data_IF_461393983603
#
_entry.id   IF_461393983603
#
_cell.length_a   1.000
_cell.length_b   1.000
_cell.length_c   1.000
_cell.angle_alpha   90.00
_cell.angle_beta   90.00
_cell.angle_gamma   90.00
#
_symmetry.space_group_name_H-M   'P 1'
#
loop_
_entity.id
_entity.type
_entity.pdbx_description
1 polymer ?
#
# COMPACT_ATOMS: atom_id res chain seq x y z
N UNK A 1 -14.46 3.06 -3.24
CA UNK A 1 -14.01 2.74 -1.55
C UNK A 1 -13.70 1.59 -1.72
N UNK A 2 -12.89 1.15 -0.61
CA UNK A 2 -12.23 0.17 -0.29
C UNK A 2 -13.22 -1.48 -0.58
N UNK A 3 -14.25 -1.23 -0.17
CA UNK A 3 -15.07 -2.51 -0.41
C UNK A 3 -15.20 -2.90 -1.63
N UNK A 4 -15.64 -1.74 -2.96
CA UNK A 4 -16.21 -2.08 -3.98
C UNK A 4 -14.27 -2.34 -4.62
N UNK A 5 -13.45 -2.25 -4.58
CA UNK A 5 -11.99 -2.89 -4.85
C UNK A 5 -11.95 -4.08 -4.62
N UNK A 6 -12.06 -4.25 -3.27
CA UNK A 6 -12.10 -5.85 -2.68
C UNK A 6 -12.70 -6.82 -3.16
N UNK A 7 -14.31 -6.14 -3.56
CA UNK A 7 -15.44 -7.04 -4.31
C UNK A 7 -15.17 -7.22 -5.66
N UNK A 8 -14.68 -6.31 -6.18
CA UNK A 8 -14.33 -6.72 -7.94
C UNK A 8 -13.21 -7.35 -8.41
N UNK A 9 -12.03 -6.91 -7.03
CA UNK A 9 -10.81 -8.30 -6.54
C UNK A 9 -11.49 -9.66 -6.75
N UNK A 10 -12.63 -9.98 -6.37
CA UNK A 10 -12.87 -10.98 -5.41
C UNK A 10 -12.10 -11.46 -4.56
N UNK A 11 -11.44 -10.78 -3.47
CA UNK A 11 -10.92 -10.71 -2.11
C UNK A 11 -11.65 -11.12 -0.99
N UNK A 12 -11.03 -12.54 -0.97
CA UNK A 12 -11.48 -13.24 0.54
C UNK A 12 -11.09 -12.90 1.87
N UNK A 13 -9.51 -12.63 2.41
CA UNK A 13 -8.81 -11.78 2.61
C UNK A 13 -7.89 -10.58 2.34
N UNK A 14 -7.77 -10.21 3.85
CA UNK A 14 -6.94 -8.75 3.64
C UNK A 14 -6.37 -8.49 4.95
N UNK A 15 -5.06 -8.60 4.76
CA UNK A 15 -3.82 -8.30 5.71
C UNK A 15 -3.81 -6.80 5.97
N UNK A 16 -4.02 -5.81 7.56
CA UNK A 16 -4.39 -4.78 8.01
C UNK A 16 -3.44 -4.51 8.85
N UNK A 17 -2.36 -3.37 8.96
CA UNK A 17 -1.81 -3.22 9.76
C UNK A 17 -2.92 -2.74 11.29
N UNK A 18 -1.90 -2.46 12.61
CA UNK A 18 -3.23 -2.75 13.69
C UNK A 18 -3.59 -1.36 14.18
N UNK A 19 -3.32 -0.53 13.41
CA UNK A 19 -4.02 1.44 13.30
C UNK A 19 -4.52 1.44 12.37
N UNK A 20 -5.21 0.41 11.01
CA UNK A 20 -5.90 1.08 10.04
C UNK A 20 -7.11 1.27 10.77
N UNK A 21 -7.68 2.53 10.17
CA UNK A 21 -9.15 2.98 10.71
C UNK A 21 -10.68 2.07 10.11
N UNK A 22 -11.01 1.39 11.24
CA UNK A 22 -12.11 0.45 10.95
C UNK A 22 -13.13 0.69 9.93
N UNK A 23 -13.51 1.90 9.90
CA UNK A 23 -14.67 2.52 9.11
C UNK A 23 -14.20 2.37 7.57
N UNK A 24 -12.80 2.09 6.93
CA UNK A 24 -12.21 1.35 5.67
C UNK A 24 -13.05 0.39 5.23
N UNK A 25 -13.31 -0.72 5.98
CA UNK A 25 -13.58 -2.07 6.14
C UNK A 25 -14.82 -2.62 6.36
N UNK A 26 -15.44 -1.57 7.05
CA UNK A 26 -16.78 -1.52 7.74
C UNK A 26 -17.58 -1.83 7.11
N UNK A 27 -18.18 -1.73 5.45
CA UNK A 27 -18.70 -2.69 4.14
C UNK A 27 -18.07 -3.74 3.58
N UNK A 28 -17.31 -4.40 4.76
CA UNK A 28 -17.01 -5.81 4.03
C UNK A 28 -16.86 -6.91 4.57
N UNK A 29 -17.32 -8.03 4.07
CA UNK A 29 -17.16 -9.28 4.67
C UNK A 29 -16.01 -9.85 4.43
N UNK A 30 -15.14 -9.59 4.23
CA UNK A 30 -13.49 -10.04 3.71
C UNK A 30 -12.80 -10.54 5.50
N UNK A 31 -12.39 -11.38 5.62
CA UNK A 31 -11.13 -11.99 6.30
C UNK A 31 -10.09 -10.54 6.82
N UNK A 32 -10.16 -10.45 7.59
CA UNK A 32 -9.17 -9.66 8.38
C UNK A 32 -7.88 -10.66 9.11
N UNK A 33 -7.12 -10.94 8.14
CA UNK A 33 -5.75 -10.95 8.55
C UNK A 33 -4.47 -10.04 8.98
N UNK A 34 -4.29 -10.14 10.47
CA UNK A 34 -3.39 -9.42 11.38
C UNK A 34 -1.92 -9.42 10.76
N UNK A 35 -1.42 -8.37 10.55
CA UNK A 35 0.06 -7.96 10.57
C UNK A 35 0.88 -8.77 11.61
N UNK A 36 1.10 -10.01 11.66
CA UNK A 36 1.32 -10.51 12.46
C UNK A 36 3.22 -11.12 12.34
N UNK A 37 3.87 -10.63 13.25
CA UNK A 37 5.60 -11.01 12.78
C UNK A 37 5.84 -12.75 12.41
N UNK A 38 4.94 -13.48 13.06
CA UNK A 38 5.18 -15.28 12.78
C UNK A 38 4.79 -15.20 11.34
N UNK A 39 3.96 -14.64 10.48
CA UNK A 39 3.59 -14.78 8.70
C UNK A 39 4.58 -15.18 7.95
N UNK A 40 4.92 -15.85 7.84
CA UNK A 40 6.06 -16.31 6.55
C UNK A 40 5.54 -15.66 5.38
N UNK A 41 7.05 -15.08 4.58
CA UNK A 41 6.11 -14.73 2.70
C UNK A 41 5.31 -15.50 2.16
N UNK A 42 5.36 -17.52 2.45
CA UNK A 42 4.37 -17.83 1.33
C UNK A 42 3.38 -18.06 2.23
N UNK A 43 2.96 -17.67 3.59
CA UNK A 43 1.23 -17.26 4.08
C UNK A 43 0.92 -15.95 3.64
N UNK A 44 1.66 -15.20 3.11
CA UNK A 44 1.22 -13.47 2.82
C UNK A 44 1.06 -13.58 1.79
N UNK A 45 1.80 -14.83 0.81
CA UNK A 45 1.61 -14.85 -0.78
C UNK A 45 0.37 -15.24 -0.74
N UNK A 46 -0.74 -15.97 0.35
CA UNK A 46 -1.88 -16.24 -0.34
C UNK A 46 -3.32 -15.36 0.32
N UNK A 47 -2.48 -14.25 0.58
CA UNK A 47 -3.61 -13.06 1.22
C UNK A 47 -3.68 -12.50 -0.04
N UNK A 48 -5.14 -12.58 -0.85
CA UNK A 48 -5.78 -11.87 -1.50
C UNK A 48 -5.62 -10.23 -1.80
N UNK A 49 -5.27 -9.17 -0.41
CA UNK A 49 -5.13 -7.80 -0.72
C UNK A 49 -4.43 -7.30 0.64
N UNK A 50 -3.06 -6.39 0.72
CA UNK A 50 -3.02 -5.48 1.67
C UNK A 50 -3.86 -3.83 1.60
N UNK A 51 -4.37 -3.35 3.23
CA UNK A 51 -4.65 -2.42 3.12
C UNK A 51 -4.30 -1.52 4.07
N UNK A 52 -3.65 -0.19 3.45
CA UNK A 52 -2.97 0.74 4.35
C UNK A 52 -3.13 2.27 4.13
N UNK A 53 -2.81 2.89 4.94
CA UNK A 53 -2.83 4.81 4.90
C UNK A 53 -1.25 4.89 4.39
N UNK A 54 -0.51 6.12 3.91
CA UNK A 54 0.40 5.99 3.68
C UNK A 54 1.28 7.74 4.30
N UNK A 55 2.61 7.57 4.59
CA UNK A 55 3.02 8.92 5.16
C UNK A 55 2.84 9.95 4.58
N UNK A 56 3.49 10.10 2.99
CA UNK A 56 3.06 10.97 2.29
C UNK A 56 2.81 10.50 0.58
N UNK A 57 1.95 11.37 -0.22
CA UNK A 57 2.04 11.00 -1.47
C UNK A 57 2.57 12.59 -1.94
N UNK A 58 3.39 11.89 -3.75
CA UNK A 58 3.78 12.94 -4.61
C UNK A 58 3.17 13.09 -5.46
N UNK A 59 2.45 14.32 -5.58
CA UNK A 59 1.92 14.35 -7.47
C UNK A 59 2.62 14.33 -8.59
N UNK A 60 3.54 15.12 -8.55
CA UNK A 60 4.41 14.79 -9.59
C UNK A 60 5.01 13.83 -10.02
N UNK A 61 5.53 12.94 -9.15
CA UNK A 61 5.74 11.37 -9.70
C UNK A 61 4.91 10.87 -9.35
N UNK A 62 3.96 10.96 -9.11
CA UNK A 62 2.63 9.67 -8.68
C UNK A 62 3.42 8.85 -8.00
N UNK A 63 4.18 9.23 -6.55
CA UNK A 63 4.70 8.60 -5.82
C UNK A 63 4.34 8.66 -4.37
N UNK A 64 3.61 7.02 -3.64
CA UNK A 64 3.62 7.07 -1.98
C UNK A 64 4.74 6.16 -1.44
N UNK A 65 5.08 7.14 -0.17
CA UNK A 65 5.65 7.01 1.27
C UNK A 65 5.01 6.13 1.44
N UNK A 66 6.16 4.99 2.13
CA UNK A 66 5.66 4.30 3.60
C UNK A 66 6.93 4.38 4.75
N UNK A 67 6.69 4.94 5.59
CA UNK A 67 7.68 4.84 6.71
C UNK A 67 7.08 3.80 7.62
N UNK A 68 6.62 2.51 7.69
CA UNK A 68 6.28 1.83 8.78
C UNK A 68 5.82 2.49 9.74
N UNK A 69 4.39 3.46 9.40
CA UNK A 69 3.78 4.12 11.10
C UNK A 69 2.85 2.92 11.09
N UNK A 70 1.87 3.02 12.40
CA UNK A 70 1.09 2.12 12.82
C UNK A 70 -0.43 1.27 11.64
N UNK A 71 -0.46 2.87 10.39
CA UNK A 71 -1.66 2.52 9.80
C UNK A 71 -0.93 2.37 8.42
N UNK A 72 0.38 1.68 8.25
CA UNK A 72 1.03 1.21 6.94
C UNK A 72 1.76 -0.04 7.57
N UNK A 73 1.98 -0.43 8.41
CA UNK A 73 2.36 -2.27 9.04
C UNK A 73 4.08 -2.32 9.08
N UNK A 74 4.03 -3.19 8.74
CA UNK A 74 5.61 -4.12 8.44
C UNK A 74 5.78 -3.90 7.04
N UNK A 75 7.10 -3.11 6.61
CA UNK A 75 7.02 -3.72 4.88
C UNK A 75 7.03 -4.86 4.36
N UNK A 76 7.15 -5.78 4.63
CA UNK A 76 6.70 -7.23 4.32
C UNK A 76 5.35 -7.36 3.87
N UNK A 77 3.95 -7.25 4.43
CA UNK A 77 2.58 -6.98 4.07
C UNK A 77 2.23 -6.16 2.72
N UNK A 78 3.56 -4.69 2.84
CA UNK A 78 3.45 -4.38 1.54
C UNK A 78 4.27 -4.89 0.45
N UNK A 79 4.51 -5.96 -0.14
CA UNK A 79 5.52 -6.18 -0.48
C UNK A 79 5.21 -7.75 -1.18
N UNK A 80 4.53 -8.56 -0.35
CA UNK A 80 4.08 -9.79 -0.86
C UNK A 80 2.55 -10.18 -1.21
N UNK A 81 1.49 -9.40 -0.40
CA UNK A 81 0.39 -9.59 -1.05
C UNK A 81 0.59 -9.00 -2.53
N UNK A 82 -0.37 -9.89 -3.60
CA UNK A 82 -0.15 -9.43 -5.23
C UNK A 82 -1.19 -7.74 -5.67
N UNK A 83 -1.86 -7.48 -4.63
CA UNK A 83 -2.96 -6.28 -4.57
C UNK A 83 -2.59 -5.36 -3.49
N UNK A 84 -2.00 -4.12 -3.40
CA UNK A 84 -2.38 -3.10 -2.59
C UNK A 84 -3.42 -2.06 -2.39
N UNK A 85 -3.90 -2.05 -1.82
CA UNK A 85 -5.07 -0.65 -1.68
C UNK A 85 -4.31 0.15 -0.60
N UNK A 86 -3.69 1.38 -1.21
CA UNK A 86 -3.27 2.64 -0.60
C UNK A 86 -4.35 3.57 -0.54
N UNK A 87 -5.01 4.07 0.90
CA UNK A 87 -5.72 5.28 1.47
C UNK A 87 -4.81 6.59 1.82
N UNK A 88 -5.10 7.54 0.88
CA UNK A 88 -4.18 8.83 0.75
C UNK A 88 -5.30 10.10 1.66
N UNK A 89 -5.29 10.24 2.82
CA UNK A 89 -5.92 11.89 3.40
C UNK A 89 -5.52 13.02 2.65
N UNK A 90 -6.44 13.31 1.85
CA UNK A 90 -6.64 14.76 1.42
C UNK A 90 -6.85 15.90 1.84
N UNK A 91 -6.02 17.17 2.16
CA UNK A 91 -5.14 17.62 1.50
C UNK A 91 -4.01 17.67 1.89
N UNK A 92 -4.31 17.05 3.26
CA UNK A 92 -2.78 16.83 4.31
C UNK A 92 -1.90 15.92 3.61
N UNK A 93 -1.85 15.16 3.04
CA UNK A 93 -0.62 13.79 2.70
C UNK A 93 -0.07 13.84 1.61
N UNK A 94 -1.15 14.81 0.26
CA UNK A 94 -0.10 15.34 -0.68
C UNK A 94 0.59 16.16 -1.01
N UNK A 95 1.61 16.10 -1.38
CA UNK A 95 2.80 17.18 -1.65
C UNK A 95 2.85 17.32 -3.14
N UNK A 96 3.46 18.78 -3.37
CA UNK A 96 3.72 18.65 -4.78
C UNK A 96 4.69 17.91 -5.18
N UNK A 97 6.13 18.48 -4.89
CA UNK A 97 6.85 17.40 -5.31
C UNK A 97 7.63 16.82 -4.14
N UNK A 98 8.92 16.12 -4.89
CA UNK A 98 9.98 15.52 -3.82
C UNK A 98 10.74 15.87 -2.68
N UNK A 99 11.43 17.53 -2.93
CA UNK A 99 11.33 18.24 -1.67
C UNK A 99 10.02 18.56 -0.44
N UNK A 100 9.21 18.20 -0.87
CA UNK A 100 8.24 18.44 -0.05
C UNK A 100 7.77 17.50 0.84
N UNK A 101 8.09 16.31 -0.16
CA UNK A 101 8.00 15.27 0.75
C UNK A 101 9.27 15.04 1.73
N UNK A 102 10.56 15.07 1.39
CA UNK A 102 11.62 15.15 2.33
C UNK A 102 11.60 16.03 3.43
N UNK A 103 10.75 16.98 3.47
CA UNK A 103 10.14 17.71 4.51
C UNK A 103 9.98 17.27 5.53
N UNK A 104 8.79 16.13 5.16
CA UNK A 104 8.00 15.28 6.05
C UNK A 104 8.20 14.21 6.73
N UNK A 105 9.45 13.96 6.02
CA UNK A 105 9.71 12.00 6.13
C UNK A 105 11.31 12.30 7.09
N UNK A 106 11.15 11.17 8.32
CA UNK A 106 11.82 11.05 9.08
C UNK A 106 13.08 9.92 8.43
N UNK A 107 14.38 10.46 8.20
CA UNK A 107 15.54 9.74 7.73
C UNK A 107 15.92 8.50 8.43
N UNK A 108 15.72 8.66 9.33
CA UNK A 108 15.87 7.50 10.50
C UNK A 108 15.29 6.17 10.63
N UNK A 109 13.72 6.62 9.80
CA UNK A 109 12.90 5.24 9.77
C UNK A 109 12.92 4.41 8.61
N UNK A 110 12.58 3.62 8.47
CA UNK A 110 12.39 2.96 7.03
C UNK A 110 11.44 3.42 5.89
N UNK A 111 11.76 3.86 5.00
CA UNK A 111 11.28 4.78 4.03
C UNK A 111 10.72 3.39 2.55
N UNK A 112 9.57 3.38 1.89
CA UNK A 112 9.42 2.59 1.05
C UNK A 112 8.96 3.76 0.33
N UNK A 113 9.64 3.64 -0.89
CA UNK A 113 8.75 4.38 -2.41
C UNK A 113 8.21 3.32 -3.02
N UNK A 114 7.00 3.53 -3.62
CA UNK A 114 6.28 3.21 -4.37
C UNK A 114 6.01 4.24 -5.80
N UNK A 115 6.50 4.60 -6.92
CA UNK A 115 6.62 5.37 -7.58
C UNK A 115 5.38 4.79 -8.78
N UNK A 116 4.87 5.43 -9.73
CA UNK A 116 4.32 5.01 -10.27
C UNK A 116 4.89 4.03 -11.86
N UNK A 117 3.86 3.39 -12.56
CA UNK A 117 4.00 2.22 -12.72
C UNK A 117 5.29 2.12 -13.71
N UNK A 118 6.27 1.41 -13.04
CA UNK A 118 7.76 1.00 -14.03
C UNK A 118 7.55 0.85 -15.47
N UNK A 119 7.56 1.93 -16.05
CA UNK A 119 8.22 1.46 -17.40
C UNK A 119 9.49 0.86 -17.88
N UNK A 120 9.79 -0.04 -17.26
CA UNK A 120 11.10 -0.86 -17.79
C UNK A 120 11.13 -1.05 -18.98
N UNK A 121 11.93 -0.42 -20.32
CA UNK A 121 12.82 -1.63 -21.11
C UNK A 121 13.45 -2.67 -20.58
N UNK A 122 12.97 -3.62 -20.25
CA UNK A 122 13.88 -4.65 -19.68
C UNK A 122 15.53 -4.67 -20.83
N UNK A 123 16.48 -4.89 -20.38
CA UNK A 123 17.86 -5.13 -19.96
C UNK A 123 17.64 -6.53 -20.89
N UNK A 124 16.85 -7.29 -20.39
CA UNK A 124 16.71 -8.93 -20.94
C UNK A 124 15.44 -9.16 -21.63
N UNK A 125 14.46 -8.33 -22.14
CA UNK A 125 13.15 -8.90 -22.68
C UNK A 125 12.21 -10.03 -22.07
N UNK A 126 12.26 -10.01 -21.23
CA UNK A 126 11.85 -10.63 -20.28
C UNK A 126 11.19 -10.56 -18.98
N UNK A 127 9.57 -10.28 -19.27
CA UNK A 127 8.80 -9.94 -17.97
C UNK A 127 8.86 -10.17 -16.85
N UNK A 128 9.77 -11.16 -15.83
CA UNK A 128 9.67 -11.53 -15.08
C UNK A 128 8.49 -11.07 -13.93
N UNK A 129 6.89 -11.52 -14.43
CA UNK A 129 6.08 -10.64 -13.49
C UNK A 129 5.69 -11.41 -11.68
N UNK A 130 6.00 -10.55 -10.72
CA UNK A 130 5.82 -10.96 -9.58
C UNK A 130 7.04 -10.98 -8.21
N UNK A 131 8.50 -10.60 -9.09
CA UNK A 131 8.96 -10.75 -7.88
C UNK A 131 9.65 -9.12 -7.16
N UNK A 132 9.13 -8.23 -7.78
CA UNK A 132 9.31 -6.88 -7.87
C UNK A 132 7.91 -6.49 -6.70
N UNK A 133 7.20 -6.86 -5.99
CA UNK A 133 5.99 -6.54 -5.12
C UNK A 133 4.70 -6.57 -5.66
N UNK A 134 3.64 -5.71 -5.37
CA UNK A 134 2.42 -6.13 -5.39
C UNK A 134 2.23 -5.81 -6.96
N UNK A 135 1.60 -7.03 -8.25
CA UNK A 135 1.26 -5.87 -9.20
C UNK A 135 0.33 -5.32 -9.66
N UNK A 136 -0.57 -5.55 -8.79
CA UNK A 136 -2.12 -4.10 -8.64
C UNK A 136 -1.31 -3.41 -7.56
N UNK A 137 -1.83 -1.84 -8.03
CA UNK A 137 -1.38 -1.19 -6.84
C UNK A 137 -2.44 -0.14 -7.32
N UNK A 138 -3.78 0.00 -5.88
CA UNK A 138 -5.11 0.92 -6.05
C UNK A 138 -5.07 2.05 -4.95
N UNK A 139 -5.11 3.40 -5.49
CA UNK A 139 -4.64 4.65 -4.44
C UNK A 139 -6.35 4.99 -4.75
N UNK A 140 -7.11 5.10 -2.84
CA UNK A 140 -7.85 5.93 -2.80
C UNK A 140 -7.60 7.09 -2.09
N UNK A 141 -8.43 8.48 -2.82
CA UNK A 141 -7.84 9.43 -2.30
C UNK A 141 -9.49 9.91 -1.41
N UNK A 142 -9.32 10.17 -0.08
CA UNK A 142 -10.56 10.11 0.82
C UNK A 142 -10.09 11.93 1.42
N UNK A 143 -11.23 13.01 1.16
CA UNK A 143 -11.23 14.05 1.95
C UNK A 143 -11.67 13.89 3.03
N UNK A 144 -10.75 14.47 4.40
CA UNK A 144 -11.96 14.60 5.50
C UNK A 144 -13.26 15.77 5.01
N UNK A 145 -14.46 15.15 5.34
CA UNK A 145 -15.44 16.13 5.68
C UNK A 145 -15.29 16.52 7.00
#
# INVERSE_FOLDING_TARGET
>A
TVARLLAQRGARTVVTPTALPDGWLSATDVERVADDAAHTPAQLDGVDSVVTACAVAIAETGTIVLDGSPDQGRRRITLVPDHHICVVRVPDQVVSSVPGALERLDPARPLTWISGPSATSDIELDRVEGVHGPRTLEVILVSAE
#
